data_IF_106930998213
#
_entry.id   IF_106930998213
#
_cell.length_a   1.000
_cell.length_b   1.000
_cell.length_c   1.000
_cell.angle_alpha   90.00
_cell.angle_beta   90.00
_cell.angle_gamma   90.00
#
_symmetry.space_group_name_H-M   'P 1'
#
loop_
_entity.id
_entity.type
_entity.pdbx_description
1 polymer ?
#
# COMPACT_ATOMS: atom_id res chain seq x y z
N UNK A 1 21.99 7.40 -6.20
CA UNK A 1 21.04 8.02 -4.79
C UNK A 1 20.39 6.99 -4.81
N UNK A 2 19.76 6.26 -3.64
CA UNK A 2 18.91 5.23 -3.69
C UNK A 2 17.72 6.45 -3.14
N UNK A 3 16.35 5.82 -4.38
CA UNK A 3 15.00 6.17 -4.52
C UNK A 3 14.52 6.36 -2.90
N UNK A 4 13.79 7.98 -2.80
CA UNK A 4 13.22 7.17 -1.50
C UNK A 4 11.39 8.07 -1.69
N UNK A 5 10.44 7.28 -0.77
CA UNK A 5 9.10 7.45 -0.95
C UNK A 5 8.90 8.41 0.24
N UNK A 6 7.87 9.70 0.39
CA UNK A 6 7.32 10.20 1.19
C UNK A 6 5.52 9.97 1.29
N UNK A 7 5.55 9.75 2.19
CA UNK A 7 4.01 9.82 2.84
C UNK A 7 3.38 11.13 3.14
N UNK A 8 2.19 11.43 3.61
CA UNK A 8 1.32 12.43 3.89
C UNK A 8 0.09 11.61 4.57
N UNK A 9 -0.08 10.42 5.21
CA UNK A 9 -1.05 9.83 5.41
C UNK A 9 -1.96 10.26 5.96
N UNK A 10 -2.12 11.29 6.60
CA UNK A 10 -2.90 12.33 7.47
C UNK A 10 -3.66 13.09 6.86
N UNK A 11 -3.32 13.28 5.50
CA UNK A 11 -4.19 13.76 4.60
C UNK A 11 -4.94 12.79 3.80
N UNK A 12 -4.89 11.56 3.90
CA UNK A 12 -5.74 10.63 3.09
C UNK A 12 -6.83 10.28 4.08
N UNK A 13 -7.99 9.90 3.29
CA UNK A 13 -9.25 9.10 4.11
C UNK A 13 -8.71 7.64 5.33
N UNK A 14 -8.70 7.09 5.70
CA UNK A 14 -8.19 5.69 6.68
C UNK A 14 -9.23 4.85 6.99
N UNK A 15 -9.99 3.92 6.09
CA UNK A 15 -11.13 3.04 6.56
C UNK A 15 -10.43 1.84 6.55
N UNK A 16 -10.80 1.15 8.04
CA UNK A 16 -10.77 -0.30 8.71
C UNK A 16 -11.88 -1.29 9.13
N UNK A 17 -12.35 -2.07 8.41
CA UNK A 17 -13.65 -2.67 8.69
C UNK A 17 -14.54 -1.51 7.98
N UNK A 18 -15.70 -1.30 8.58
CA UNK A 18 -17.22 -0.99 8.58
C UNK A 18 -17.25 0.54 8.46
N UNK A 19 -15.88 1.19 9.61
CA UNK A 19 -15.63 2.36 9.44
C UNK A 19 -14.25 2.98 8.98
N UNK A 20 -14.48 4.74 9.01
CA UNK A 20 -13.49 5.30 8.91
C UNK A 20 -12.98 5.13 10.17
N UNK A 21 -11.57 5.62 10.17
CA UNK A 21 -10.62 5.56 11.16
C UNK A 21 -9.70 6.78 11.08
N UNK A 22 -9.76 7.69 12.03
CA UNK A 22 -8.43 8.13 12.61
C UNK A 22 -6.83 7.68 12.28
N UNK A 23 -6.34 8.56 11.25
CA UNK A 23 -4.99 7.48 10.82
C UNK A 23 -4.24 8.43 11.63
N UNK A 24 -3.48 7.07 12.86
CA UNK A 24 -2.51 7.20 13.37
C UNK A 24 -1.12 7.10 12.48
N UNK A 25 0.07 7.55 13.29
CA UNK A 25 1.02 7.78 12.23
C UNK A 25 1.81 6.21 12.89
N UNK A 26 1.81 4.97 12.41
CA UNK A 26 2.01 3.66 12.92
C UNK A 26 3.23 3.09 12.26
N UNK A 27 2.86 3.52 10.80
CA UNK A 27 4.17 2.98 10.40
C UNK A 27 5.70 3.34 10.49
N UNK A 28 5.93 2.74 11.92
CA UNK A 28 7.85 2.93 11.91
C UNK A 28 8.62 1.98 11.98
N UNK A 29 7.86 0.72 11.28
CA UNK A 29 8.66 -0.58 11.24
C UNK A 29 10.11 -0.33 10.40
N UNK A 30 10.88 -1.50 10.99
CA UNK A 30 12.03 -1.49 9.86
C UNK A 30 11.67 -1.80 8.34
N UNK A 31 11.05 -2.20 7.96
CA UNK A 31 10.10 -2.60 6.44
C UNK A 31 9.00 -1.96 6.40
N UNK A 32 8.64 -1.82 4.81
CA UNK A 32 7.53 -1.15 4.91
C UNK A 32 7.42 -1.85 3.50
N UNK A 33 6.31 -3.02 3.48
CA UNK A 33 5.65 -3.49 1.97
C UNK A 33 4.78 -2.25 1.67
N UNK A 34 4.69 -1.83 0.68
CA UNK A 34 4.06 -0.28 0.33
C UNK A 34 3.08 -1.36 -0.98
N UNK A 35 1.81 -1.37 -0.99
CA UNK A 35 1.36 -1.73 -2.16
C UNK A 35 -0.05 -0.24 -2.65
N UNK A 36 0.87 -0.07 -4.14
CA UNK A 36 -0.04 1.32 -4.31
C UNK A 36 -1.13 0.94 -5.91
N UNK A 37 -2.36 1.82 -5.81
CA UNK A 37 -3.41 1.48 -6.73
C UNK A 37 -3.50 2.65 -6.94
N UNK A 38 -2.99 3.00 -8.09
CA UNK A 38 -3.08 4.10 -9.32
C UNK A 38 -4.40 4.29 -9.64
N UNK A 39 -4.82 5.63 -10.24
CA UNK A 39 -6.26 5.92 -10.71
C UNK A 39 -6.29 5.32 -12.10
N UNK A 40 -4.81 4.67 -12.35
CA UNK A 40 -5.07 3.88 -13.96
C UNK A 40 -5.59 2.48 -14.27
N UNK A 41 -5.17 2.03 -12.89
CA UNK A 41 -5.71 0.24 -12.67
C UNK A 41 -6.81 0.50 -12.42
N UNK A 42 -7.69 -0.65 -12.57
CA UNK A 42 -8.89 -1.34 -12.32
C UNK A 42 -8.67 -1.37 -10.92
N UNK A 43 -10.07 0.11 -10.46
CA UNK A 43 -10.07 -0.16 -8.55
C UNK A 43 -10.90 -0.99 -8.24
N UNK A 44 -11.78 -1.54 -9.18
CA UNK A 44 -12.79 -2.48 -8.73
C UNK A 44 -12.51 -4.11 -8.69
N UNK A 45 -11.44 -4.18 -9.83
CA UNK A 45 -10.81 -5.68 -9.83
C UNK A 45 -9.81 -5.35 -9.18
N UNK A 46 -9.20 -4.62 -8.59
CA UNK A 46 -7.55 -4.57 -7.58
C UNK A 46 -8.22 -4.88 -5.93
N UNK A 47 -8.96 -3.83 -5.54
CA UNK A 47 -9.82 -3.93 -4.22
C UNK A 47 -10.72 -5.36 -3.97
N UNK A 48 -10.87 -6.22 -5.50
CA UNK A 48 -11.40 -7.50 -5.17
C UNK A 48 -10.06 -8.82 -4.67
N UNK A 49 -9.06 -8.40 -5.54
CA UNK A 49 -7.98 -9.18 -5.30
C UNK A 49 -7.24 -8.59 -3.97
N UNK A 50 -7.05 -7.49 -3.18
CA UNK A 50 -6.93 -7.07 -1.95
C UNK A 50 -7.00 -8.48 -0.93
N UNK A 51 -7.52 -9.36 -0.55
CA UNK A 51 -7.48 -10.42 0.08
C UNK A 51 -6.15 -11.52 -0.25
N UNK A 52 -5.65 -11.34 -1.62
CA UNK A 52 -4.20 -12.39 -2.02
C UNK A 52 -2.92 -11.56 -1.02
N UNK A 53 -3.22 -10.31 -0.28
CA UNK A 53 -2.10 -10.02 0.27
C UNK A 53 -2.22 -10.68 1.97
N UNK A 54 -3.11 -11.36 2.14
CA UNK A 54 -3.53 -11.50 3.62
C UNK A 54 -2.97 -12.44 4.37
N UNK A 55 -1.88 -12.88 3.34
CA UNK A 55 -0.51 -13.77 3.71
C UNK A 55 0.79 -12.67 4.28
N UNK A 56 0.54 -11.35 3.96
CA UNK A 56 1.48 -10.51 3.63
C UNK A 56 1.11 -9.69 5.14
N UNK A 57 -0.17 -9.65 5.43
CA UNK A 57 -0.95 -9.11 6.35
C UNK A 57 -0.37 -9.82 7.87
N UNK A 58 -0.84 -11.10 7.74
CA UNK A 58 -0.45 -11.86 8.82
C UNK A 58 1.14 -11.96 9.20
N UNK A 59 1.73 -11.89 7.91
CA UNK A 59 3.43 -11.56 8.27
C UNK A 59 3.53 -10.31 8.85
N UNK A 60 2.91 -9.47 8.64
CA UNK A 60 2.96 -8.01 9.56
C UNK A 60 2.64 -7.97 10.86
N UNK A 61 1.53 -8.42 10.88
CA UNK A 61 1.31 -9.14 12.54
C UNK A 61 1.74 -9.64 13.33
N UNK A 62 2.45 -10.84 12.53
CA UNK A 62 3.48 -11.61 13.04
C UNK A 62 4.73 -11.06 13.74
N UNK A 63 5.47 -9.68 13.27
CA UNK A 63 6.19 -9.31 12.96
C UNK A 63 6.16 -7.48 13.34
N UNK A 64 5.19 -7.65 14.21
CA UNK A 64 5.39 -6.31 14.82
C UNK A 64 6.22 -5.65 14.96
N UNK A 65 6.38 -3.96 14.73
CA UNK A 65 7.42 -3.37 14.55
C UNK A 65 8.78 -3.53 13.66
N UNK A 66 8.77 -4.30 13.13
CA UNK A 66 10.07 -4.81 11.93
C UNK A 66 9.21 -4.90 10.53
N UNK A 67 8.04 -5.42 10.29
CA UNK A 67 8.01 -5.33 9.27
C UNK A 67 6.22 -5.12 8.91
N UNK A 68 5.64 -3.87 8.26
CA UNK A 68 4.45 -3.40 8.05
C UNK A 68 4.00 -3.79 6.64
N UNK A 69 2.88 -4.07 6.45
CA UNK A 69 1.95 -3.29 4.99
C UNK A 69 1.19 -2.78 5.05
N UNK A 70 1.48 -1.64 3.85
CA UNK A 70 0.50 -0.17 3.58
C UNK A 70 -0.55 -0.34 2.30
N UNK A 71 -1.66 0.11 2.49
CA UNK A 71 -2.41 -0.35 1.17
C UNK A 71 -3.40 1.32 0.91
N UNK A 72 -2.57 2.17 -0.44
CA UNK A 72 -2.80 3.53 -0.48
C UNK A 72 -3.32 3.19 -2.09
N UNK A 73 -4.62 3.67 -1.92
CA UNK A 73 -5.42 3.62 -2.94
C UNK A 73 -5.86 5.23 -3.42
N UNK A 74 -5.60 5.66 -4.76
CA UNK A 74 -5.29 7.23 -5.16
C UNK A 74 -6.72 6.85 -6.53
N UNK A 75 -8.21 6.66 -6.38
CA UNK A 75 -9.29 6.41 -7.33
C UNK A 75 -9.25 8.19 -8.14
N UNK A 76 -9.80 8.15 -9.37
CA UNK A 76 -10.22 8.77 -10.18
C UNK A 76 -11.38 10.31 -9.21
N UNK A 77 -11.13 11.36 -9.30
CA UNK A 77 -12.35 11.61 -8.55
C UNK A 77 -13.58 11.46 -8.80
N UNK A 78 -14.39 10.87 -10.27
CA UNK A 78 -15.35 10.52 -10.26
C UNK A 78 -15.57 8.99 -9.69
N UNK A 79 -14.67 8.53 -8.91
CA UNK A 79 -14.83 6.77 -8.84
C UNK A 79 -14.60 6.74 -7.16
N UNK A 80 -14.46 7.98 -6.35
CA UNK A 80 -14.38 8.52 -4.94
C UNK A 80 -15.25 7.75 -4.28
N UNK A 81 -16.81 7.86 -4.39
CA UNK A 81 -17.98 7.28 -3.96
C UNK A 81 -17.53 5.74 -4.34
N UNK A 82 -17.62 5.35 -5.29
CA UNK A 82 -17.62 4.01 -5.66
C UNK A 82 -16.44 3.15 -4.59
N UNK A 83 -14.97 3.83 -4.61
CA UNK A 83 -13.96 3.00 -4.19
C UNK A 83 -14.67 3.01 -2.58
N UNK A 84 -14.75 4.25 -1.92
CA UNK A 84 -15.55 4.34 -0.36
C UNK A 84 -16.40 3.20 0.20
N UNK A 85 -17.18 2.98 -1.36
CA UNK A 85 -18.28 1.69 -0.68
C UNK A 85 -17.88 0.49 -0.84
N UNK A 86 -16.60 0.47 -1.59
CA UNK A 86 -16.46 -0.45 -2.02
C UNK A 86 -15.38 -1.34 -0.75
N UNK A 87 -14.93 -0.31 -0.64
CA UNK A 87 -13.57 -0.25 0.82
C UNK A 87 -14.52 -0.77 2.13
N UNK A 88 -15.73 -0.35 2.21
CA UNK A 88 -16.46 -0.31 3.04
C UNK A 88 -17.06 -2.09 3.09
N UNK A 89 -17.11 -2.07 2.20
CA UNK A 89 -18.24 -3.30 1.85
C UNK A 89 -17.15 -4.59 1.41
N UNK A 90 -15.86 -4.63 1.74
CA UNK A 90 -14.86 -5.67 1.64
C UNK A 90 -14.61 -6.13 3.38
N UNK A 91 -14.78 -5.03 4.17
CA UNK A 91 -14.23 -5.12 5.30
C UNK A 91 -12.98 -5.18 5.97
N UNK A 92 -11.83 -5.04 5.13
CA UNK A 92 -10.82 -5.47 5.46
C UNK A 92 -10.31 -5.25 7.04
N UNK A 93 -9.60 -6.20 7.34
CA UNK A 93 -8.98 -5.95 8.90
C UNK A 93 -8.11 -5.20 8.89
N UNK A 94 -7.64 -5.05 8.09
CA UNK A 94 -6.18 -3.92 8.00
C UNK A 94 -6.49 -2.47 7.05
N UNK A 95 -6.04 -1.25 7.47
CA UNK A 95 -5.80 0.20 7.00
C UNK A 95 -5.91 0.15 5.52
N UNK A 96 -6.93 0.75 4.85
CA UNK A 96 -7.03 1.20 3.51
C UNK A 96 -6.96 2.96 3.68
N UNK A 97 -5.47 3.35 2.96
CA UNK A 97 -5.58 4.49 2.87
C UNK A 97 -6.20 5.06 1.67
N UNK A 98 -7.06 5.92 1.38
CA UNK A 98 -7.19 6.39 0.39
C UNK A 98 -6.94 8.31 0.24
N UNK A 99 -6.19 8.55 -0.94
CA UNK A 99 -5.56 9.52 -1.48
C UNK A 99 -6.45 10.42 -2.50
N UNK A 100 -7.57 10.67 -2.32
CA UNK A 100 -8.69 11.52 -2.69
C UNK A 100 -8.14 12.69 -3.77
N UNK A 101 -6.90 12.92 -3.47
CA UNK A 101 -6.48 14.25 -3.74
C UNK A 101 -5.28 13.74 -4.92
N UNK A 102 -4.99 12.45 -5.15
CA UNK A 102 -3.70 11.85 -5.78
C UNK A 102 -2.18 12.92 -5.26
N UNK A 103 -2.32 12.75 -4.17
CA UNK A 103 -1.05 13.49 -3.85
C UNK A 103 0.27 12.61 -3.31
N UNK A 104 -0.06 11.16 -3.47
CA UNK A 104 1.08 10.41 -3.27
C UNK A 104 1.94 10.42 -4.73
N UNK A 105 1.19 10.12 -5.94
CA UNK A 105 1.88 10.30 -6.75
C UNK A 105 2.58 11.54 -7.20
N UNK A 106 1.92 12.34 -6.54
CA UNK A 106 2.78 14.26 -6.97
C UNK A 106 3.72 14.58 -6.16
N UNK A 107 3.96 13.77 -5.02
CA UNK A 107 4.79 14.12 -4.19
C UNK A 107 6.20 13.26 -4.54
N UNK A 108 5.96 11.58 -4.89
CA UNK A 108 6.93 10.86 -5.37
C UNK A 108 6.90 10.45 -6.78
N UNK A 109 7.38 11.55 -7.60
CA UNK A 109 7.61 11.67 -9.48
C UNK A 109 8.69 10.27 -9.59
N UNK A 110 9.02 9.73 -8.61
CA UNK A 110 9.69 8.92 -8.67
C UNK A 110 9.50 7.02 -8.97
N UNK A 111 7.76 7.22 -9.10
CA UNK A 111 6.69 6.24 -9.10
C UNK A 111 6.42 6.21 -10.67
N UNK A 112 6.83 4.75 -11.48
CA UNK A 112 6.91 4.22 -12.73
C UNK A 112 5.12 4.68 -12.99
N UNK A 113 4.91 4.82 -14.33
CA UNK A 113 3.34 4.71 -14.60
C UNK A 113 2.66 3.06 -14.50
N UNK A 114 3.75 2.41 -14.65
CA UNK A 114 3.52 1.13 -15.01
C UNK A 114 3.11 0.05 -13.59
N UNK A 115 1.73 -0.51 -13.67
CA UNK A 115 0.77 -0.88 -12.95
C UNK A 115 1.91 -2.16 -11.99
N UNK A 116 2.61 -2.89 -12.16
CA UNK A 116 3.61 -4.20 -12.20
C UNK A 116 4.85 -3.56 -11.26
N UNK A 117 5.02 -2.34 -10.93
CA UNK A 117 5.67 -1.18 -10.20
C UNK A 117 5.42 -0.80 -9.19
N UNK A 118 4.07 -0.59 -9.34
CA UNK A 118 3.32 -0.25 -7.78
C UNK A 118 3.49 -0.98 -6.67
N UNK A 119 4.79 -1.70 -6.43
CA UNK A 119 4.77 -2.55 -4.89
C UNK A 119 6.10 -2.10 -4.78
N UNK A 120 6.11 -1.86 -3.22
CA UNK A 120 7.80 -1.23 -2.72
C UNK A 120 8.03 -1.76 -1.62
N UNK A 121 9.01 -2.86 -1.18
CA UNK A 121 9.67 -2.38 0.07
C UNK A 121 10.71 -1.36 0.27
N UNK A 122 10.17 -0.88 1.15
CA UNK A 122 10.74 0.41 2.19
C UNK A 122 11.78 -0.07 2.90
N UNK A 123 13.36 0.52 3.32
CA UNK A 123 13.78 0.82 4.74
C UNK A 123 12.70 1.26 5.52
N UNK A 124 13.29 1.68 6.95
CA UNK A 124 13.12 2.53 8.17
C UNK A 124 13.10 3.74 7.36
N UNK A 125 13.98 4.03 6.83
CA UNK A 125 14.30 5.49 6.29
C UNK A 125 13.20 6.04 4.70
N UNK A 126 12.44 4.61 4.28
CA UNK A 126 11.45 4.87 3.36
C UNK A 126 12.77 5.18 1.95
N UNK A 127 13.61 4.50 1.98
CA UNK A 127 14.38 4.47 0.62
C UNK A 127 13.71 3.07 -0.19
N UNK A 128 13.57 3.38 -0.87
CA UNK A 128 13.36 1.92 -2.11
C UNK A 128 14.48 0.88 -1.71
N UNK A 129 14.16 -0.53 -1.68
CA UNK A 129 14.97 -1.36 -1.26
C UNK A 129 14.66 -2.39 -2.61
N UNK A 130 13.44 -2.64 -2.53
CA UNK A 130 12.72 -4.00 -3.73
C UNK A 130 11.74 -2.93 -4.89
N UNK A 131 11.55 -3.02 -5.53
CA UNK A 131 10.20 -3.12 -6.33
C UNK A 131 9.90 -4.36 -7.34
N UNK A 132 8.34 -4.23 -7.45
CA UNK A 132 7.91 -5.20 -7.93
C UNK A 132 6.51 -6.17 -6.51
N UNK A 133 5.93 -6.71 -7.55
CA UNK A 133 4.41 -7.56 -6.82
C UNK A 133 5.42 -9.04 -6.47
N UNK A 134 5.07 -9.30 -5.26
CA UNK A 134 5.40 -10.90 -4.58
C UNK A 134 4.62 -11.71 -5.11
N UNK A 135 3.48 -11.14 -5.11
CA UNK A 135 2.29 -12.37 -5.03
C UNK A 135 2.58 -12.83 -6.64
N UNK A 136 2.84 -12.26 -7.79
CA UNK A 136 3.04 -12.65 -9.15
C UNK A 136 4.51 -13.00 -9.77
N UNK A 137 5.55 -13.19 -8.68
CA UNK A 137 6.70 -13.89 -9.25
C UNK A 137 7.89 -14.31 -7.74
N UNK A 138 7.97 -15.57 -7.64
CA UNK A 138 8.46 -16.39 -6.64
C UNK A 138 9.55 -15.50 -6.63
N UNK A 139 10.27 -14.44 -7.46
CA UNK A 139 12.03 -14.62 -7.05
C UNK A 139 11.60 -13.19 -6.87
N UNK A 140 10.89 -12.03 -6.40
CA UNK A 140 10.50 -11.10 -5.74
C UNK A 140 10.36 -11.42 -4.63
N UNK A 141 9.35 -12.57 -4.07
CA UNK A 141 9.12 -12.61 -2.80
C UNK A 141 10.32 -13.63 -2.01
N UNK A 142 11.12 -14.19 -2.56
CA UNK A 142 12.30 -14.75 -1.81
C UNK A 142 13.24 -13.78 -2.02
N UNK A 143 13.06 -12.50 -2.67
CA UNK A 143 14.00 -11.28 -2.31
C UNK A 143 13.58 -10.38 -1.61
N UNK A 144 12.57 -10.30 -1.44
CA UNK A 144 12.02 -9.39 -0.42
C UNK A 144 12.60 -10.44 1.37
N UNK A 145 12.10 -11.53 1.12
CA UNK A 145 12.23 -12.02 2.34
C UNK A 145 13.96 -12.09 2.87
N UNK A 146 14.75 -12.37 1.50
CA UNK A 146 16.30 -11.90 2.11
C UNK A 146 16.51 -11.16 2.16
N UNK A 147 15.72 -9.75 2.10
CA UNK A 147 16.39 -8.25 2.71
C UNK A 147 15.94 -7.90 3.83
N UNK A 148 14.71 -8.56 4.58
CA UNK A 148 14.33 -7.96 5.92
C UNK A 148 15.19 -8.91 6.75
N UNK A 149 16.16 -8.94 6.54
CA UNK A 149 17.63 -10.17 7.56
C UNK A 149 18.58 -9.15 8.69
#
# INVERSE_FOLDING_TARGET
MAKKLYFLLILFLCYQGLKEKETVNRYLSEYKLVVYMDSISCMSCGLKTMHEWDVYVELSDSLEGVFDILFIVSPKHNELGLVKIKVLSENFKYPVFIDDKNIFSKINPCIPSEEQFHVFLLDKDNRIILVGNPLKSNKIHNLLIKSMK
#
